data_IF_611954217759
#
_entry.id   IF_611954217759
#
_cell.length_a   1.000
_cell.length_b   1.000
_cell.length_c   1.000
_cell.angle_alpha   90.00
_cell.angle_beta   90.00
_cell.angle_gamma   90.00
#
_symmetry.space_group_name_H-M   'P 1'
#
loop_
_entity.id
_entity.type
_entity.pdbx_description
1 polymer ?
#
# COMPACT_ATOMS: atom_id res chain seq x y z
N UNK A 1 10.05 4.74 18.06
CA UNK A 1 9.33 3.73 17.47
C UNK A 1 10.02 3.92 15.77
N UNK A 2 10.43 3.11 15.24
CA UNK A 2 10.88 3.12 13.85
C UNK A 2 10.38 3.11 13.18
N UNK A 3 9.90 4.17 12.02
CA UNK A 3 9.09 4.31 11.01
C UNK A 3 9.30 3.69 10.15
N UNK A 4 8.69 2.77 9.66
CA UNK A 4 8.59 1.79 8.60
C UNK A 4 8.70 2.72 7.06
N UNK A 5 10.11 2.23 6.36
CA UNK A 5 9.56 3.07 5.03
C UNK A 5 8.64 2.39 4.45
N UNK A 6 7.88 3.01 3.33
CA UNK A 6 6.93 2.62 2.55
C UNK A 6 7.39 3.34 1.17
N UNK A 7 8.06 2.62 0.36
CA UNK A 7 9.09 2.89 -0.95
C UNK A 7 7.64 2.66 -1.65
N UNK A 8 7.99 3.80 -3.24
CA UNK A 8 7.01 4.20 -4.03
C UNK A 8 7.66 2.48 -4.85
N UNK A 9 6.39 1.74 -5.71
CA UNK A 9 7.02 0.91 -6.37
C UNK A 9 6.98 -0.42 -5.33
N UNK A 10 7.01 -0.39 -4.21
CA UNK A 10 7.55 -1.44 -3.64
C UNK A 10 5.98 -2.61 -3.26
N UNK A 11 6.19 -4.06 -3.43
CA UNK A 11 5.26 -4.61 -3.01
C UNK A 11 5.09 -5.06 -1.83
N UNK A 12 3.59 -5.60 -1.16
CA UNK A 12 3.03 -5.35 -0.18
C UNK A 12 1.76 -6.83 -0.41
N UNK A 13 1.70 -7.66 1.05
CA UNK A 13 0.64 -8.78 0.68
C UNK A 13 -0.53 -7.96 1.68
N UNK A 14 -1.51 -8.27 1.43
CA UNK A 14 -2.29 -8.22 2.80
C UNK A 14 -2.19 -9.65 3.48
N UNK A 15 -2.51 -9.28 4.81
CA UNK A 15 -2.46 -10.17 6.01
C UNK A 15 -4.12 -10.47 5.89
N UNK A 16 -3.94 -12.25 5.45
CA UNK A 16 -5.18 -13.12 5.70
C UNK A 16 -5.60 -13.41 4.33
N UNK A 17 -6.09 -12.47 3.22
CA UNK A 17 -6.15 -12.77 2.25
C UNK A 17 -5.15 -12.98 0.57
N UNK A 18 -4.25 -13.26 1.50
CA UNK A 18 -2.67 -12.94 0.67
C UNK A 18 -2.69 -12.32 -1.11
N UNK A 19 -3.47 -11.25 -1.03
CA UNK A 19 -3.34 -10.30 -2.56
C UNK A 19 -2.29 -9.48 -2.27
N UNK A 20 -1.59 -9.16 -3.41
CA UNK A 20 -0.55 -8.63 -3.37
C UNK A 20 -1.41 -6.95 -4.43
N UNK A 21 -0.62 -6.11 -3.38
CA UNK A 21 -0.44 -4.53 -3.92
C UNK A 21 0.52 -4.00 -4.10
N UNK A 22 0.79 -3.27 -5.09
CA UNK A 22 1.92 -2.34 -5.57
C UNK A 22 2.03 -0.96 -5.11
N UNK A 23 2.36 -0.15 -4.31
CA UNK A 23 2.40 0.96 -3.66
C UNK A 23 3.17 2.01 -4.75
N UNK A 24 1.69 2.80 -5.38
CA UNK A 24 1.94 3.88 -6.76
C UNK A 24 2.48 5.05 -6.05
N UNK A 25 2.25 5.30 -4.55
CA UNK A 25 2.62 6.91 -4.06
C UNK A 25 2.31 7.28 -3.09
N UNK A 26 3.11 8.17 -1.77
CA UNK A 26 2.32 8.49 -0.73
C UNK A 26 1.97 10.00 -1.38
N UNK A 27 0.95 9.98 -0.53
CA UNK A 27 -0.26 11.16 -0.19
C UNK A 27 -0.56 11.78 1.00
N UNK A 28 -0.47 13.52 0.68
CA UNK A 28 -1.15 14.35 1.75
C UNK A 28 -2.61 14.37 1.26
N UNK A 29 -3.26 14.88 2.67
CA UNK A 29 -4.37 15.27 2.45
C UNK A 29 -4.16 16.95 2.05
N UNK A 30 -5.24 17.46 1.31
CA UNK A 30 -4.65 18.70 0.50
C UNK A 30 -5.42 19.81 1.21
N UNK A 31 -6.18 19.48 2.89
CA UNK A 31 -6.41 20.77 3.47
C UNK A 31 -5.93 20.93 4.43
N UNK A 32 -5.02 20.35 5.20
CA UNK A 32 -4.20 20.17 6.15
C UNK A 32 -2.96 19.50 6.43
N UNK A 33 -2.46 18.85 5.04
CA UNK A 33 -1.06 17.89 4.83
C UNK A 33 -0.74 17.30 6.11
N UNK A 34 -1.39 17.33 7.30
CA UNK A 34 -1.36 16.24 8.35
C UNK A 34 -1.45 14.97 8.34
N UNK A 35 -2.27 14.73 7.21
CA UNK A 35 -2.89 13.29 7.62
C UNK A 35 -2.17 12.39 6.10
N UNK A 36 -1.35 11.29 6.20
CA UNK A 36 -0.41 10.45 5.49
C UNK A 36 -1.62 9.55 4.93
N UNK A 37 -1.46 9.22 3.61
CA UNK A 37 -2.06 8.31 2.62
C UNK A 37 -0.84 7.72 2.10
N UNK A 38 -0.99 6.06 1.86
CA UNK A 38 -0.84 5.69 0.57
C UNK A 38 -1.73 5.13 -0.50
N UNK A 39 -1.13 5.59 -1.67
CA UNK A 39 -1.96 5.13 -2.78
C UNK A 39 -1.17 4.11 -3.18
N UNK A 40 -2.06 2.77 -3.83
CA UNK A 40 -1.82 1.19 -4.17
C UNK A 40 -2.57 1.13 -5.02
N UNK A 41 -2.31 0.12 -5.90
CA UNK A 41 -3.16 -1.23 -6.49
C UNK A 41 -2.81 -2.34 -6.74
N UNK A 42 -4.04 -2.91 -6.52
CA UNK A 42 -4.37 -4.55 -6.61
C UNK A 42 -3.06 -4.75 -7.87
N UNK A 43 -2.85 -6.17 -7.66
CA UNK A 43 -1.41 -6.57 -8.79
C UNK A 43 -2.50 -8.11 -9.13
N UNK A 44 -2.81 -8.17 -8.35
CA UNK A 44 -4.53 -9.52 -8.53
C UNK A 44 -5.79 -8.99 -9.40
N UNK A 45 -6.54 -9.43 -9.65
CA UNK A 45 -7.97 -9.54 -9.52
C UNK A 45 -8.10 -9.40 -8.06
N UNK A 46 -9.20 -8.78 -7.12
CA UNK A 46 -10.18 -9.12 -6.58
C UNK A 46 -11.73 -9.78 -6.37
N UNK A 47 -12.27 -9.98 -5.84
CA UNK A 47 -13.59 -10.53 -5.95
C UNK A 47 -14.42 -9.43 -6.61
N UNK A 48 -14.42 -8.13 -6.11
CA UNK A 48 -15.33 -7.61 -6.91
C UNK A 48 -14.34 -6.52 -7.84
N UNK A 49 -12.91 -6.57 -8.23
CA UNK A 49 -12.03 -5.47 -8.91
C UNK A 49 -11.18 -6.01 -9.86
N UNK A 50 -10.81 -5.69 -11.04
CA UNK A 50 -10.00 -6.34 -11.67
C UNK A 50 -8.45 -5.74 -11.14
N UNK A 51 -7.50 -6.16 -11.49
CA UNK A 51 -6.22 -5.82 -11.49
C UNK A 51 -5.69 -4.75 -11.79
N UNK A 52 -5.09 -3.94 -11.29
CA UNK A 52 -4.42 -2.04 -11.61
C UNK A 52 -5.47 -1.24 -11.02
N UNK A 53 -6.57 -1.05 -10.47
CA UNK A 53 -7.60 -0.95 -10.00
C UNK A 53 -7.00 0.28 -8.17
N UNK A 54 -7.21 1.47 -8.79
CA UNK A 54 -6.52 2.68 -7.54
C UNK A 54 -7.09 2.46 -6.25
N UNK A 55 -6.48 2.28 -5.47
CA UNK A 55 -7.00 2.52 -3.76
C UNK A 55 -5.99 3.60 -3.05
N UNK A 56 -7.06 4.17 -1.96
CA UNK A 56 -6.11 5.03 -1.03
C UNK A 56 -6.38 4.67 0.79
N UNK A 57 -5.25 4.89 1.04
CA UNK A 57 -5.45 4.31 2.52
C UNK A 57 -4.77 4.96 3.66
N UNK A 58 -5.07 5.69 4.42
CA UNK A 58 -4.21 6.31 6.09
C UNK A 58 -2.83 4.93 5.69
N UNK A 59 -1.85 5.74 6.07
CA UNK A 59 -0.44 4.93 6.54
C UNK A 59 -0.39 4.24 7.24
N UNK A 60 -0.75 4.12 8.75
CA UNK A 60 -1.55 3.47 9.94
C UNK A 60 -2.22 2.32 9.61
N UNK A 61 -3.29 2.35 9.21
CA UNK A 61 -4.33 0.97 8.71
C UNK A 61 -3.66 0.48 7.55
N UNK A 62 -2.81 0.90 6.34
CA UNK A 62 -2.02 0.52 5.59
C UNK A 62 -1.16 -0.74 6.37
N UNK A 63 -0.07 -0.39 6.90
CA UNK A 63 0.77 -1.10 7.95
C UNK A 63 0.30 -2.26 9.03
N UNK A 64 -0.61 -1.61 8.98
CA UNK A 64 -2.05 -2.39 10.38
C UNK A 64 -2.46 -3.66 9.09
N UNK A 65 -2.66 -3.75 7.97
CA UNK A 65 -3.28 -4.48 6.89
C UNK A 65 -2.47 -4.97 5.56
N UNK A 66 -1.32 -4.63 5.75
CA UNK A 66 -0.21 -5.16 5.17
C UNK A 66 1.37 -5.25 5.24
N UNK A 67 1.96 -6.50 4.82
CA UNK A 67 3.55 -6.72 4.56
C UNK A 67 4.07 -6.56 3.82
N UNK A 68 5.31 -5.91 4.31
CA UNK A 68 6.52 -5.77 2.75
C UNK A 68 7.04 -7.06 1.87
N UNK A 69 6.24 -7.29 0.76
CA UNK A 69 6.94 -8.54 0.19
C UNK A 69 8.86 -7.59 0.28
N UNK A 70 9.31 -8.58 0.80
CA UNK A 70 10.89 -7.83 0.61
C UNK A 70 11.36 -8.39 -0.81
N UNK A 71 11.51 -7.70 -1.39
CA UNK A 71 12.31 -7.63 -2.68
C UNK A 71 13.44 -8.13 -2.45
N UNK A 72 14.13 -9.32 -3.34
CA UNK A 72 15.33 -9.95 -3.06
C UNK A 72 16.02 -8.38 -3.67
N UNK A 73 16.93 -8.68 -3.21
CA UNK A 73 18.13 -7.35 -2.65
C UNK A 73 18.60 -8.20 -4.34
N UNK A 74 18.89 -6.94 -5.41
CA UNK A 74 19.47 -7.63 -6.75
C UNK A 74 20.90 -7.39 -6.43
#
# INVERSE_FOLDING_TARGET
MTEVPIPKGSVWVSRGRRVRVQVVNLARHGEDCASRFVLYTNLEPTEDFAPGERWILGVEAFLARFDPIMSPAI
#
